data_IF_710830607264
#
_entry.id   IF_710830607264
#
_cell.length_a   1.000
_cell.length_b   1.000
_cell.length_c   1.000
_cell.angle_alpha   90.00
_cell.angle_beta   90.00
_cell.angle_gamma   90.00
#
_symmetry.space_group_name_H-M   'P 1'
#
loop_
_entity.id
_entity.type
_entity.pdbx_description
1 polymer ?
#
# COMPACT_ATOMS: atom_id res chain seq x y z
N UNK A 1 28.05 -4.76 7.27
CA UNK A 1 27.44 -3.17 7.49
C UNK A 1 28.98 -2.32 6.76
N UNK A 2 28.96 -2.20 5.66
CA UNK A 2 29.96 -1.04 5.04
C UNK A 2 29.21 0.47 5.49
N UNK A 3 30.56 1.06 6.55
CA UNK A 3 30.13 2.45 7.34
C UNK A 3 29.91 3.76 5.78
N UNK A 4 28.92 3.85 5.58
CA UNK A 4 28.95 5.01 4.70
C UNK A 4 28.34 6.45 5.46
N UNK A 5 28.80 7.20 5.21
CA UNK A 5 28.36 8.25 5.71
C UNK A 5 26.53 8.54 5.60
N UNK A 6 25.64 7.67 6.28
CA UNK A 6 24.47 7.47 5.28
C UNK A 6 23.31 8.34 6.20
N UNK A 7 23.25 9.36 6.18
CA UNK A 7 22.12 10.25 6.00
C UNK A 7 21.13 9.63 5.65
N UNK A 8 19.71 9.67 6.36
CA UNK A 8 18.75 9.23 5.39
C UNK A 8 18.20 9.50 4.12
N UNK A 9 17.65 8.95 3.12
CA UNK A 9 17.36 9.43 1.74
C UNK A 9 16.60 10.49 1.96
N UNK A 10 16.32 11.40 1.27
CA UNK A 10 15.42 12.78 1.78
C UNK A 10 14.53 12.15 0.18
N UNK A 11 12.90 11.97 1.32
CA UNK A 11 12.11 11.41 0.09
C UNK A 11 11.40 12.23 0.45
N UNK A 12 9.55 12.25 -0.59
CA UNK A 12 8.57 12.62 -0.72
C UNK A 12 7.55 11.93 -0.62
N UNK A 13 6.81 11.92 0.17
CA UNK A 13 4.96 11.09 0.08
C UNK A 13 4.10 12.15 -0.32
N UNK A 14 2.94 11.45 -1.24
CA UNK A 14 2.18 12.43 -1.59
C UNK A 14 1.10 12.78 -0.48
N UNK A 15 1.26 12.04 0.10
CA UNK A 15 -0.08 11.74 1.61
C UNK A 15 -0.39 12.88 1.96
N UNK A 16 0.92 13.65 2.15
CA UNK A 16 0.72 15.04 3.39
C UNK A 16 0.69 16.18 2.03
N UNK A 17 0.84 15.80 0.87
CA UNK A 17 0.53 17.56 -0.20
C UNK A 17 -0.53 16.96 -0.92
N UNK A 18 -1.57 16.07 -1.47
CA UNK A 18 -2.49 15.87 -2.42
C UNK A 18 -4.02 15.24 -1.17
N UNK A 19 -3.73 14.87 -0.09
CA UNK A 19 -5.34 14.32 0.36
C UNK A 19 -5.92 13.09 -0.28
N UNK A 20 -6.67 12.34 -0.23
CA UNK A 20 -7.29 11.79 -1.30
C UNK A 20 -7.99 11.66 -2.57
N UNK A 21 -7.84 13.16 -2.68
CA UNK A 21 -8.48 13.19 -4.06
C UNK A 21 -7.51 14.00 -4.87
N UNK A 22 -6.92 13.40 -5.68
CA UNK A 22 -5.56 13.40 -6.48
C UNK A 22 -5.66 12.56 -7.93
N UNK A 23 -4.85 12.97 -8.85
CA UNK A 23 -5.23 11.89 -9.82
C UNK A 23 -3.79 11.75 -10.43
N UNK A 24 -3.31 11.11 -11.35
CA UNK A 24 -2.08 11.19 -12.44
C UNK A 24 -1.47 12.46 -12.51
N UNK A 25 -1.91 13.74 -12.98
CA UNK A 25 -1.74 14.88 -13.64
C UNK A 25 -1.18 15.78 -12.34
N UNK A 26 -2.17 15.62 -10.83
CA UNK A 26 -1.54 16.20 -9.87
C UNK A 26 -0.44 15.76 -9.28
N UNK A 27 -0.03 14.20 -9.53
CA UNK A 27 1.27 13.56 -8.88
C UNK A 27 2.37 13.96 -9.59
N UNK A 28 2.04 13.88 -10.88
CA UNK A 28 3.29 14.30 -12.16
C UNK A 28 3.13 15.81 -12.12
N UNK A 29 2.69 16.91 -11.66
CA UNK A 29 3.52 18.33 -11.09
C UNK A 29 4.04 17.88 -9.77
N UNK A 30 3.38 17.26 -8.89
CA UNK A 30 4.15 17.75 -7.61
C UNK A 30 5.66 16.80 -7.56
N UNK A 31 5.59 15.49 -8.64
CA UNK A 31 6.85 14.86 -8.85
C UNK A 31 8.14 15.97 -9.27
N UNK A 32 7.42 16.65 -10.74
CA UNK A 32 8.32 17.79 -10.73
C UNK A 32 8.92 18.50 -10.02
N UNK A 33 8.27 19.11 -8.98
CA UNK A 33 8.44 20.08 -7.97
C UNK A 33 9.23 19.82 -7.31
N UNK A 34 8.99 18.46 -6.80
CA UNK A 34 10.21 17.77 -5.78
C UNK A 34 10.74 17.55 -6.12
N UNK A 35 11.07 16.77 -7.60
CA UNK A 35 12.37 16.41 -8.33
C UNK A 35 13.50 17.91 -8.45
N UNK A 36 12.87 19.05 -9.01
CA UNK A 36 13.84 20.35 -8.79
C UNK A 36 14.12 20.87 -7.14
N UNK A 37 13.37 20.49 -6.05
CA UNK A 37 13.92 20.65 -4.63
C UNK A 37 15.14 19.49 -4.24
N UNK A 38 15.44 18.90 -5.58
CA UNK A 38 16.28 17.70 -5.00
C UNK A 38 16.22 16.44 -4.47
N UNK A 39 14.58 16.00 -4.19
CA UNK A 39 14.11 14.82 -3.31
C UNK A 39 14.93 13.57 -4.49
N UNK A 40 15.35 12.90 -3.33
CA UNK A 40 15.97 11.53 -3.94
C UNK A 40 14.51 10.46 -4.28
N UNK A 41 13.40 10.25 -3.29
CA UNK A 41 12.12 9.46 -3.99
C UNK A 41 11.02 10.05 -3.91
N UNK A 42 10.50 9.57 -4.98
CA UNK A 42 8.87 10.06 -4.77
C UNK A 42 8.06 8.59 -3.86
N UNK A 43 7.25 8.60 -3.21
CA UNK A 43 6.55 7.33 -2.87
C UNK A 43 4.85 8.05 -2.90
N UNK A 44 4.17 6.82 -3.46
CA UNK A 44 2.84 6.91 -4.04
C UNK A 44 2.18 6.42 -2.70
N UNK A 45 1.67 6.65 -2.07
CA UNK A 45 1.09 6.08 -0.56
C UNK A 45 -0.32 5.60 -0.92
N UNK A 46 -1.31 5.15 -0.10
CA UNK A 46 -2.64 4.29 -0.17
C UNK A 46 -3.03 5.18 -1.56
N UNK A 47 -4.36 4.64 -1.89
CA UNK A 47 -5.23 5.07 -2.79
C UNK A 47 -4.88 4.57 -4.27
N UNK A 48 -3.48 4.02 -4.35
CA UNK A 48 -2.93 3.43 -5.87
C UNK A 48 -3.72 2.68 -6.19
N UNK A 49 -4.45 1.56 -5.97
CA UNK A 49 -5.24 0.76 -6.02
C UNK A 49 -6.34 0.71 -6.23
N UNK A 50 -7.17 -0.70 -6.84
CA UNK A 50 -8.92 0.02 -7.21
C UNK A 50 -9.25 -0.35 -5.46
N UNK A 51 -10.46 0.69 -5.86
CA UNK A 51 -11.39 1.08 -5.31
C UNK A 51 -10.32 1.51 -3.53
N UNK A 52 -9.48 1.87 -3.68
CA UNK A 52 -8.71 3.17 -2.99
C UNK A 52 -8.66 2.52 -1.56
N UNK A 53 -8.19 3.32 -0.51
CA UNK A 53 -7.89 3.01 1.28
C UNK A 53 -9.30 2.84 1.48
N UNK A 54 -9.44 1.96 2.61
CA UNK A 54 -10.57 1.40 3.35
C UNK A 54 -11.32 0.46 2.19
N UNK A 55 -11.70 0.88 1.30
CA UNK A 55 -12.64 -0.35 -0.08
C UNK A 55 -12.22 -0.75 -0.62
N UNK A 56 -11.02 -1.01 -0.59
CA UNK A 56 -9.98 -1.35 -2.13
C UNK A 56 -8.79 -2.18 -1.29
N UNK A 57 -8.92 -2.31 -0.05
CA UNK A 57 -7.53 -2.75 0.87
C UNK A 57 -7.70 -4.46 0.42
N UNK A 58 -6.67 -5.42 0.14
CA UNK A 58 -7.00 -6.33 -0.76
C UNK A 58 -6.95 -6.80 -1.82
N UNK A 59 -7.25 -5.28 -2.96
CA UNK A 59 -7.38 -5.34 -4.38
C UNK A 59 -5.83 -5.05 -4.66
N UNK A 60 -4.60 -5.64 -4.13
CA UNK A 60 -3.24 -5.54 -4.13
C UNK A 60 -2.72 -5.19 -6.36
N UNK A 61 -3.12 -6.41 -6.23
CA UNK A 61 -2.83 -6.67 -7.53
C UNK A 61 -3.12 -5.46 -9.06
N UNK A 62 -3.97 -4.57 -8.92
CA UNK A 62 -5.12 -3.72 -9.61
C UNK A 62 -4.70 -2.04 -9.92
N UNK A 63 -3.90 -1.43 -10.03
CA UNK A 63 -3.91 -0.14 -10.00
C UNK A 63 -5.00 0.41 -10.81
N UNK A 64 -5.53 1.36 -9.71
CA UNK A 64 -6.87 2.20 -9.83
C UNK A 64 -6.85 2.94 -11.28
N UNK A 65 -7.44 2.44 -12.38
CA UNK A 65 -7.76 3.27 -13.62
C UNK A 65 -7.99 4.57 -13.49
N UNK A 66 -8.42 4.94 -12.78
CA UNK A 66 -9.42 6.08 -12.64
C UNK A 66 -8.22 7.22 -11.73
N UNK A 67 -7.02 6.41 -11.21
CA UNK A 67 -5.87 7.31 -10.86
C UNK A 67 -4.75 7.16 -11.76
N UNK A 68 -4.65 6.05 -12.75
CA UNK A 68 -3.78 5.78 -13.34
C UNK A 68 -3.71 5.08 -14.41
N UNK A 69 -4.65 5.70 -15.77
CA UNK A 69 -5.09 5.62 -17.18
C UNK A 69 -4.16 4.65 -17.70
N UNK A 70 -2.74 4.90 -17.80
CA UNK A 70 -2.00 4.18 -18.61
C UNK A 70 -1.08 3.42 -17.36
N UNK A 71 -1.37 2.76 -16.03
CA UNK A 71 -1.11 2.05 -15.01
C UNK A 71 0.18 2.76 -14.36
N UNK A 72 0.15 2.34 -12.97
CA UNK A 72 0.81 3.10 -12.13
C UNK A 72 2.68 2.69 -12.79
N UNK A 73 2.88 1.80 -13.19
CA UNK A 73 4.37 1.65 -13.97
C UNK A 73 4.42 3.27 -15.07
N UNK A 74 3.36 3.14 -15.37
CA UNK A 74 4.28 4.21 -16.41
C UNK A 74 4.29 5.75 -15.58
N UNK A 75 4.14 6.09 -14.54
CA UNK A 75 3.70 7.22 -13.50
C UNK A 75 4.96 6.66 -12.83
N UNK A 76 5.70 5.69 -12.73
CA UNK A 76 7.13 5.20 -11.97
C UNK A 76 8.15 5.09 -12.95
N UNK A 77 7.86 5.18 -14.12
CA UNK A 77 8.67 5.15 -14.84
C UNK A 77 9.11 7.27 -15.57
N UNK A 78 8.03 7.77 -15.30
CA UNK A 78 8.00 9.44 -15.38
C UNK A 78 8.93 9.60 -13.97
N UNK A 79 8.62 9.22 -12.54
CA UNK A 79 9.41 9.73 -11.64
C UNK A 79 11.14 9.41 -11.81
N UNK A 80 11.32 8.23 -12.28
CA UNK A 80 12.98 8.12 -12.73
C UNK A 80 12.63 8.52 -13.86
N UNK A 81 12.46 8.86 -14.32
CA UNK A 81 12.83 9.94 -15.99
C UNK A 81 13.05 11.40 -15.34
N UNK A 82 12.12 12.00 -14.11
CA UNK A 82 12.86 12.97 -13.15
C UNK A 82 14.46 13.18 -12.37
N UNK A 83 15.04 11.52 -12.45
CA UNK A 83 15.89 11.37 -11.37
C UNK A 83 15.80 10.97 -10.22
N UNK A 84 14.63 10.64 -9.75
CA UNK A 84 14.63 10.11 -8.49
C UNK A 84 13.79 8.77 -8.75
N UNK A 85 13.99 7.95 -7.28
CA UNK A 85 13.55 6.72 -7.35
C UNK A 85 12.18 6.50 -7.14
N UNK A 86 11.84 5.18 -7.65
CA UNK A 86 10.08 5.35 -7.02
C UNK A 86 9.91 4.50 -5.80
N UNK A 87 9.32 5.16 -5.02
CA UNK A 87 8.47 4.01 -3.79
C UNK A 87 7.00 4.14 -3.62
N UNK A 88 6.44 3.04 -3.13
CA UNK A 88 4.76 3.35 -3.05
C UNK A 88 4.50 2.38 -1.16
N UNK A 89 3.46 2.78 -0.80
CA UNK A 89 2.92 2.45 0.25
C UNK A 89 2.22 0.94 0.39
N UNK A 90 2.17 0.24 1.12
CA UNK A 90 1.65 -0.96 1.02
C UNK A 90 0.75 -1.06 3.07
N UNK A 91 -0.45 -1.83 3.13
CA UNK A 91 -0.55 -2.16 4.60
C UNK A 91 -1.12 -3.78 4.12
N UNK A 92 -0.27 -4.77 3.88
CA UNK A 92 -0.86 -6.26 3.60
C UNK A 92 -1.83 -6.57 4.77
N UNK A 93 -1.14 -6.56 6.33
CA UNK A 93 -1.75 -7.06 7.37
C UNK A 93 -3.51 -7.26 7.41
N UNK A 94 -4.04 -6.48 6.96
CA UNK A 94 -5.86 -6.50 6.80
C UNK A 94 -6.01 -6.19 5.09
N UNK A 95 -7.62 -6.38 5.02
CA UNK A 95 -8.15 -6.40 3.66
C UNK A 95 -9.61 -5.98 4.11
N UNK A 96 -10.42 -5.59 3.23
CA UNK A 96 -11.76 -5.05 3.05
C UNK A 96 -12.44 -6.69 2.57
N UNK A 97 -13.27 -6.40 3.09
CA UNK A 97 -14.27 -8.61 3.11
C UNK A 97 -14.63 -8.33 1.56
N UNK A 98 -14.72 -7.38 0.77
CA UNK A 98 -15.72 -7.47 -0.36
C UNK A 98 -14.68 -7.35 -1.72
N UNK A 99 -12.78 -7.24 -1.32
CA UNK A 99 -11.64 -7.12 -2.19
C UNK A 99 -11.50 -8.24 -2.48
N UNK A 100 -10.77 -8.59 -3.86
CA UNK A 100 -9.85 -9.71 -4.52
C UNK A 100 -9.23 -10.53 -3.46
N UNK A 101 -8.35 -10.47 -3.20
CA UNK A 101 -7.85 -11.47 -2.26
C UNK A 101 -8.63 -12.25 -0.78
N UNK A 102 -9.53 -11.38 -0.53
CA UNK A 102 -11.22 -11.84 0.59
C UNK A 102 -11.78 -13.00 -0.14
N UNK A 103 -12.46 -12.43 -1.58
CA UNK A 103 -13.23 -13.16 -2.12
C UNK A 103 -12.60 -14.23 -2.74
N UNK A 104 -11.79 -14.65 -3.18
CA UNK A 104 -10.43 -15.45 -3.38
C UNK A 104 -9.82 -16.66 -2.86
N UNK A 105 -9.68 -16.00 -1.89
CA UNK A 105 -9.23 -16.71 -0.25
C UNK A 105 -9.58 -16.57 0.89
N UNK A 106 -10.56 -16.52 0.92
CA UNK A 106 -11.69 -16.34 2.41
C UNK A 106 -11.10 -16.89 3.81
N UNK A 107 -10.41 -18.13 3.21
CA UNK A 107 -9.57 -18.94 4.26
C UNK A 107 -7.67 -18.33 4.52
N UNK A 108 -7.75 -17.64 3.98
CA UNK A 108 -6.42 -16.64 4.18
C UNK A 108 -6.38 -15.69 5.60
N UNK A 109 -7.78 -15.60 5.79
CA UNK A 109 -7.89 -14.22 6.52
C UNK A 109 -8.84 -14.85 8.12
N UNK A 110 -8.32 -14.17 9.18
CA UNK A 110 -8.73 -13.72 10.32
C UNK A 110 -10.17 -13.06 10.22
N UNK A 111 -11.59 -13.84 10.87
CA UNK A 111 -12.91 -12.46 10.61
C UNK A 111 -12.80 -12.47 12.52
N UNK A 112 -13.49 -11.30 12.49
CA UNK A 112 -13.94 -10.49 13.93
C UNK A 112 -15.34 -10.31 14.04
N UNK A 113 -15.96 -10.68 15.32
CA UNK A 113 -17.43 -9.77 15.49
C UNK A 113 -16.79 -8.72 16.38
N UNK A 114 -16.31 -8.90 17.51
CA UNK A 114 -15.73 -7.92 18.65
C UNK A 114 -15.68 -6.82 17.93
N UNK A 115 -14.63 -6.44 16.81
CA UNK A 115 -14.12 -5.52 16.52
C UNK A 115 -15.03 -4.43 15.78
N UNK A 116 -16.63 -4.61 15.90
CA UNK A 116 -17.20 -3.05 15.73
C UNK A 116 -16.82 -1.75 16.52
N UNK A 117 -16.27 -1.89 17.18
CA UNK A 117 -15.73 -0.58 18.27
C UNK A 117 -14.35 -0.47 18.39
N UNK A 118 -13.82 0.35 17.31
CA UNK A 118 -12.61 0.89 16.87
C UNK A 118 -13.12 2.74 16.42
N UNK A 119 -12.43 3.49 17.88
CA UNK A 119 -12.67 4.97 17.37
C UNK A 119 -13.87 5.14 16.92
N UNK A 120 -14.98 4.82 17.76
CA UNK A 120 -16.78 5.49 17.42
C UNK A 120 -16.88 5.35 16.16
N UNK A 121 -16.46 4.55 15.48
CA UNK A 121 -16.57 4.67 13.65
C UNK A 121 -17.48 2.96 13.49
N UNK A 122 -18.86 3.10 13.34
CA UNK A 122 -19.48 1.82 12.46
C UNK A 122 -18.52 1.18 12.27
N UNK A 123 -18.61 -0.26 12.24
CA UNK A 123 -18.05 -1.16 11.01
C UNK A 123 -17.08 -1.08 9.95
N UNK A 124 -16.19 -1.41 10.38
CA UNK A 124 -15.03 -1.57 9.34
C UNK A 124 -15.14 -2.97 8.88
N UNK A 125 -15.41 -3.36 7.66
CA UNK A 125 -16.10 -4.44 7.04
C UNK A 125 -14.31 -4.84 6.40
N UNK A 126 -13.51 -5.42 7.68
CA UNK A 126 -12.26 -5.84 7.59
C UNK A 126 -12.20 -7.19 7.75
N UNK A 127 -10.90 -7.59 7.57
CA UNK A 127 -10.56 -9.11 8.06
C UNK A 127 -8.95 -9.15 7.94
N UNK A 128 -8.13 -9.44 9.11
CA UNK A 128 -6.99 -9.98 9.58
C UNK A 128 -6.56 -11.17 8.43
N UNK A 129 -5.36 -10.55 7.64
CA UNK A 129 -4.49 -11.60 6.83
C UNK A 129 -3.38 -12.85 7.67
N UNK A 130 -4.09 -13.78 7.73
CA UNK A 130 -3.16 -15.11 8.37
C UNK A 130 -2.02 -15.14 7.99
N UNK A 131 -0.71 -14.46 8.65
CA UNK A 131 0.53 -14.47 8.46
C UNK A 131 0.84 -15.53 9.78
N UNK A 132 0.11 -16.13 10.34
CA UNK A 132 0.64 -17.36 11.06
C UNK A 132 0.77 -18.58 10.24
N UNK A 133 -0.12 -18.91 9.22
CA UNK A 133 -0.23 -19.46 8.03
C UNK A 133 1.13 -19.14 7.01
N UNK A 134 1.56 -20.88 6.60
CA UNK A 134 3.29 -20.89 6.11
C UNK A 134 2.76 -20.15 4.59
N UNK A 135 1.63 -20.33 4.30
CA UNK A 135 0.93 -21.01 2.47
C UNK A 135 0.63 -19.24 2.32
N UNK A 136 -0.11 -18.70 3.17
CA UNK A 136 -0.12 -17.09 3.39
C UNK A 136 0.84 -16.23 3.39
N UNK A 137 2.14 -16.60 3.86
CA UNK A 137 3.14 -16.19 4.06
C UNK A 137 4.08 -16.24 2.63
N UNK A 138 3.98 -17.07 2.16
CA UNK A 138 4.46 -17.49 0.94
C UNK A 138 3.92 -16.73 0.33
N UNK A 139 2.81 -17.31 -0.47
CA UNK A 139 1.90 -16.06 -1.38
C UNK A 139 2.52 -14.00 -1.23
N UNK A 140 2.36 -13.91 -0.10
CA UNK A 140 2.76 -12.53 0.07
C UNK A 140 4.21 -12.16 -0.47
N UNK A 141 4.84 -13.37 -0.42
CA UNK A 141 6.64 -12.77 -0.23
C UNK A 141 6.48 -12.73 -1.69
N UNK A 142 5.75 -13.88 -2.69
CA UNK A 142 5.37 -13.99 -3.94
C UNK A 142 5.06 -12.63 -4.49
N UNK A 143 3.64 -11.94 -4.05
CA UNK A 143 3.71 -11.06 -4.60
C UNK A 143 4.54 -9.68 -4.16
N UNK A 144 4.96 -9.73 -3.02
CA UNK A 144 5.41 -8.46 -3.25
C UNK A 144 6.91 -8.74 -3.67
N UNK A 145 7.51 -9.62 -4.27
CA UNK A 145 8.85 -9.42 -5.45
C UNK A 145 8.27 -9.73 -6.49
N UNK A 146 7.01 -9.77 -6.92
CA UNK A 146 6.24 -9.24 -8.07
C UNK A 146 6.04 -7.98 -8.58
N UNK A 147 5.72 -7.63 -7.21
CA UNK A 147 4.87 -6.76 -7.16
C UNK A 147 6.25 -5.25 -7.53
N UNK A 148 7.44 -5.47 -6.35
CA UNK A 148 8.71 -4.68 -6.72
C UNK A 148 8.95 -4.38 -8.11
N UNK A 149 8.82 -5.54 -8.77
CA UNK A 149 9.40 -6.02 -10.12
C UNK A 149 8.54 -5.35 -10.94
N UNK A 150 7.26 -5.42 -10.92
CA UNK A 150 6.36 -4.84 -12.12
C UNK A 150 6.54 -3.44 -11.87
N UNK A 151 6.66 -2.95 -10.76
CA UNK A 151 6.87 -0.99 -10.96
C UNK A 151 8.42 -0.33 -10.36
N UNK A 152 9.56 -1.64 -10.17
CA UNK A 152 10.57 -1.38 -9.80
C UNK A 152 10.60 -0.68 -8.46
N UNK A 153 10.01 -0.84 -7.86
CA UNK A 153 9.74 -0.14 -6.38
C UNK A 153 11.34 -0.49 -5.57
N UNK A 154 11.89 0.77 -5.02
CA UNK A 154 13.17 1.21 -4.68
C UNK A 154 12.84 1.72 -3.11
N UNK A 155 11.47 1.94 -3.05
CA UNK A 155 11.02 2.41 -1.01
C UNK A 155 9.61 1.72 -1.07
N UNK A 156 10.05 1.01 0.07
CA UNK A 156 8.58 0.33 0.33
C UNK A 156 8.52 0.98 1.87
N UNK A 157 7.13 1.85 1.97
CA UNK A 157 6.51 2.48 3.01
C UNK A 157 5.60 1.02 3.56
N UNK A 158 5.85 0.18 4.36
CA UNK A 158 4.77 -0.51 5.23
C UNK A 158 3.85 0.15 6.23
N UNK A 159 2.82 0.15 6.44
CA UNK A 159 1.90 0.65 7.20
C UNK A 159 1.37 -0.11 7.68
N UNK A 160 1.09 0.31 9.32
CA UNK A 160 -0.54 -0.25 9.92
C UNK A 160 -1.54 0.72 10.70
N UNK A 161 -2.38 0.41 10.12
CA UNK A 161 -3.53 0.88 10.25
C UNK A 161 -4.25 0.18 11.63
N UNK A 162 -4.22 -0.54 11.41
CA UNK A 162 -5.44 -1.54 11.61
C UNK A 162 -5.09 -2.27 13.59
N UNK A 163 -6.17 -2.32 13.85
CA UNK A 163 -6.01 -3.37 15.42
C UNK A 163 -6.29 -4.66 15.32
N UNK A 164 -4.85 -5.36 15.44
CA UNK A 164 -5.12 -6.73 15.00
C UNK A 164 -5.71 -7.62 16.45
N UNK A 165 -5.95 -7.23 17.87
CA UNK A 165 -6.02 -7.84 18.90
C UNK A 165 -7.27 -8.48 18.81
N UNK A 166 -8.63 -7.92 18.24
CA UNK A 166 -9.57 -8.47 18.51
C UNK A 166 -9.70 -9.23 16.95
N UNK A 167 -9.05 -9.83 16.90
CA UNK A 167 -9.10 -10.68 15.88
C UNK A 167 -8.46 -11.92 16.15
N UNK A 168 -7.05 -11.71 17.17
CA UNK A 168 -6.76 -12.57 17.58
C UNK A 168 -7.57 -13.38 18.89
N UNK A 169 -7.84 -12.40 19.87
CA UNK A 169 -9.37 -12.45 20.94
C UNK A 169 -10.44 -13.67 20.19
N UNK A 170 -10.95 -13.32 19.03
CA UNK A 170 -11.91 -13.92 18.83
C UNK A 170 -11.96 -15.27 17.89
N UNK A 171 -10.43 -15.65 17.61
CA UNK A 171 -9.59 -16.42 17.00
C UNK A 171 -8.89 -17.70 17.89
N UNK A 172 -8.99 -17.52 19.09
CA UNK A 172 -7.80 -18.28 20.24
C UNK A 172 -8.86 -19.69 20.14
N UNK A 173 -7.98 -20.48 19.45
CA UNK A 173 -8.45 -22.46 19.65
C UNK A 173 -7.16 -22.66 21.07
#
# INVERSE_FOLDING_TARGET
MQGGSDLPPVFYNHYYGLDHDWTVTTQMKEAKAYADLGMEYYVVDADWYKDGFRNGNGNWEFDDPKRFPDGMASFADYVRSLGMKFGSWLELEWATKTSHWVTEHPDWFHYSESRNYMYGVPKYDDVLLRLDDEKVRGHVADFLESWVHKYGIEWLRWDCNNVHAPFWDDNED
#
